data_IF_850292131231
#
_entry.id   IF_850292131231
#
_cell.length_a   1.000
_cell.length_b   1.000
_cell.length_c   1.000
_cell.angle_alpha   90.00
_cell.angle_beta   90.00
_cell.angle_gamma   90.00
#
_symmetry.space_group_name_H-M   'P 1'
#
loop_
_entity.id
_entity.type
_entity.pdbx_description
1 polymer ?
#
# COMPACT_ATOMS: atom_id res chain seq x y z
N UNK A 1 -8.63 -43.68 -13.34
CA UNK A 1 -9.43 -41.93 -13.17
C UNK A 1 -8.12 -41.09 -13.26
N UNK A 2 -7.24 -41.62 -12.76
CA UNK A 2 -6.01 -40.62 -13.41
C UNK A 2 -5.87 -39.62 -14.77
N UNK A 3 -6.12 -40.47 -15.43
CA UNK A 3 -5.55 -39.81 -16.81
C UNK A 3 -7.17 -38.98 -17.06
N UNK A 4 -8.19 -39.13 -17.01
CA UNK A 4 -9.22 -38.29 -17.31
C UNK A 4 -9.17 -36.91 -16.80
N UNK A 5 -8.72 -36.90 -15.63
CA UNK A 5 -8.55 -36.01 -14.56
C UNK A 5 -7.31 -35.33 -15.08
N UNK A 6 -6.17 -35.30 -15.51
CA UNK A 6 -5.22 -34.52 -16.53
C UNK A 6 -5.63 -33.89 -17.67
N UNK A 7 -6.36 -34.73 -18.43
CA UNK A 7 -7.03 -34.16 -19.78
C UNK A 7 -7.70 -32.64 -19.60
N UNK A 8 -8.68 -33.56 -18.68
CA UNK A 8 -9.57 -31.92 -17.96
C UNK A 8 -8.99 -31.16 -17.12
N UNK A 9 -8.18 -30.73 -16.26
CA UNK A 9 -7.27 -29.86 -15.71
C UNK A 9 -6.22 -28.87 -17.08
N UNK A 10 -5.88 -29.74 -18.44
CA UNK A 10 -5.29 -29.38 -19.22
C UNK A 10 -6.16 -28.53 -20.39
N UNK A 11 -7.43 -29.10 -20.20
CA UNK A 11 -8.47 -28.40 -20.68
C UNK A 11 -9.14 -26.94 -20.12
N UNK A 12 -9.11 -26.57 -19.07
CA UNK A 12 -9.58 -25.55 -17.98
C UNK A 12 -8.37 -24.75 -18.70
N UNK A 13 -7.23 -24.98 -18.46
CA UNK A 13 -5.82 -23.96 -18.30
C UNK A 13 -5.72 -23.50 -19.92
N UNK A 14 -6.47 -24.66 -20.47
CA UNK A 14 -6.06 -23.88 -21.80
C UNK A 14 -7.45 -22.97 -22.28
N UNK A 15 -8.80 -23.21 -21.68
CA UNK A 15 -9.99 -22.21 -22.00
C UNK A 15 -9.76 -20.90 -21.05
N UNK A 16 -8.81 -20.84 -20.19
CA UNK A 16 -8.46 -19.24 -18.99
C UNK A 16 -7.51 -18.92 -20.01
N UNK A 17 -6.42 -19.67 -20.63
CA UNK A 17 -5.42 -18.87 -21.54
C UNK A 17 -5.88 -18.32 -22.62
N UNK A 18 -7.31 -19.08 -23.61
CA UNK A 18 -8.01 -18.61 -24.74
C UNK A 18 -8.91 -17.15 -24.45
N UNK A 19 -9.21 -17.21 -23.21
CA UNK A 19 -9.92 -15.80 -22.71
C UNK A 19 -9.19 -14.86 -22.12
N UNK A 20 -7.90 -15.18 -22.06
CA UNK A 20 -7.06 -13.70 -21.81
C UNK A 20 -6.71 -13.45 -23.42
N UNK A 21 -6.65 -14.25 -24.19
CA UNK A 21 -6.11 -13.98 -25.37
C UNK A 21 -7.07 -13.73 -26.36
N UNK A 22 -8.15 -14.11 -26.42
CA UNK A 22 -9.86 -12.89 -26.88
C UNK A 22 -9.72 -11.75 -26.19
N UNK A 23 -10.02 -11.21 -24.49
CA UNK A 23 -9.79 -9.84 -24.25
C UNK A 23 -9.11 -9.26 -24.94
N UNK A 24 -7.51 -9.36 -25.01
CA UNK A 24 -6.47 -8.76 -25.24
C UNK A 24 -6.82 -8.53 -27.04
N UNK A 25 -7.62 -9.52 -27.77
CA UNK A 25 -7.06 -9.04 -29.28
C UNK A 25 -9.19 -7.69 -29.36
N UNK A 26 -10.25 -7.78 -28.16
CA UNK A 26 -11.48 -7.23 -28.54
C UNK A 26 -11.21 -5.75 -28.20
N UNK A 27 -9.70 -5.76 -27.39
CA UNK A 27 -9.06 -4.62 -26.92
C UNK A 27 -8.28 -3.49 -27.95
N UNK A 28 -7.49 -4.30 -29.09
CA UNK A 28 -6.98 -4.06 -30.28
C UNK A 28 -8.08 -3.52 -31.12
N UNK A 29 -9.50 -3.71 -31.69
CA UNK A 29 -10.18 -3.36 -32.30
C UNK A 29 -11.12 -2.11 -31.94
N UNK A 30 -10.59 -1.51 -30.30
CA UNK A 30 -11.33 -0.09 -30.20
C UNK A 30 -10.39 0.48 -30.28
N UNK A 31 -9.41 1.06 -30.29
CA UNK A 31 -8.41 1.97 -30.26
C UNK A 31 -8.39 2.51 -31.75
N UNK A 32 -8.69 2.94 -32.93
CA UNK A 32 -9.09 3.28 -33.62
C UNK A 32 -9.96 4.73 -34.37
N UNK A 33 -9.50 5.63 -33.40
CA UNK A 33 -10.70 6.81 -33.22
C UNK A 33 -10.19 8.16 -32.46
N UNK A 34 -9.72 8.87 -32.71
CA UNK A 34 -9.20 10.45 -32.39
C UNK A 34 -7.88 10.49 -31.62
N UNK A 35 -7.07 11.45 -31.69
CA UNK A 35 -7.23 13.39 -32.18
C UNK A 35 -6.05 13.51 -31.47
N UNK A 36 -5.24 14.55 -32.08
CA UNK A 36 -4.07 14.84 -31.15
C UNK A 36 -4.68 16.46 -30.90
N UNK A 37 -3.75 16.46 -29.47
CA UNK A 37 -3.43 17.90 -28.77
C UNK A 37 -2.38 17.36 -27.83
N UNK A 38 -1.05 18.20 -28.30
CA UNK A 38 -0.23 18.23 -27.28
C UNK A 38 -0.54 19.86 -25.90
N UNK A 39 -0.40 19.35 -24.87
CA UNK A 39 0.05 20.35 -23.91
C UNK A 39 1.42 20.29 -23.50
N UNK A 40 2.05 21.57 -23.61
CA UNK A 40 3.45 21.54 -23.20
C UNK A 40 3.66 21.37 -21.35
N UNK A 41 4.06 20.87 -20.70
CA UNK A 41 4.56 21.31 -19.37
C UNK A 41 6.05 21.86 -19.39
N UNK A 42 5.58 23.12 -18.51
CA UNK A 42 6.84 23.92 -18.14
C UNK A 42 7.50 23.30 -16.88
N UNK A 43 8.70 22.79 -16.95
CA UNK A 43 9.17 22.95 -15.87
C UNK A 43 10.05 24.15 -15.16
N UNK A 44 9.33 24.29 -13.73
CA UNK A 44 10.00 25.68 -13.37
C UNK A 44 11.01 24.94 -12.16
N UNK A 45 12.71 25.22 -12.71
CA UNK A 45 13.93 25.30 -12.26
C UNK A 45 13.99 26.24 -10.62
N UNK A 46 13.17 26.08 -9.32
CA UNK A 46 13.70 26.69 -8.41
C UNK A 46 14.76 26.44 -7.77
N UNK A 47 16.50 27.43 -8.38
CA UNK A 47 17.26 27.66 -7.70
C UNK A 47 17.47 28.19 -6.53
N UNK A 48 18.12 27.58 -5.11
CA UNK A 48 18.09 28.27 -4.09
C UNK A 48 19.28 27.85 -3.32
N UNK A 49 20.09 28.66 -3.88
CA UNK A 49 21.42 28.71 -2.93
C UNK A 49 21.78 29.86 -2.34
N UNK A 50 21.19 30.33 -1.00
CA UNK A 50 21.03 31.58 -0.60
C UNK A 50 21.94 31.73 0.97
N UNK A 51 23.03 31.34 1.54
CA UNK A 51 23.67 31.78 2.41
C UNK A 51 23.14 32.71 3.36
N UNK A 52 22.59 32.87 4.82
CA UNK A 52 22.72 34.27 5.43
C UNK A 52 23.57 34.26 6.24
N UNK A 53 23.97 35.79 6.49
CA UNK A 53 25.03 36.34 7.76
C UNK A 53 24.63 37.34 8.30
N UNK A 54 24.54 37.70 9.41
CA UNK A 54 24.56 38.27 10.47
C UNK A 54 23.07 39.20 11.05
N UNK A 55 22.23 39.36 12.13
CA UNK A 55 22.62 40.23 12.92
C UNK A 55 21.47 39.96 13.86
N UNK A 56 21.76 39.81 15.18
CA UNK A 56 21.10 40.37 16.41
C UNK A 56 20.58 41.64 16.68
N UNK A 57 19.49 42.22 17.40
CA UNK A 57 20.27 42.18 18.62
C UNK A 57 18.84 41.74 19.60
N UNK A 58 19.03 41.52 21.40
CA UNK A 58 18.53 41.34 22.28
C UNK A 58 17.30 41.80 22.52
N UNK A 59 16.42 41.22 23.23
CA UNK A 59 15.66 41.75 24.57
C UNK A 59 14.92 41.30 25.17
N UNK A 60 15.22 40.44 26.53
CA UNK A 60 15.04 40.20 27.81
C UNK A 60 13.83 40.35 28.06
N UNK A 61 12.68 39.41 28.24
CA UNK A 61 11.55 39.54 29.00
C UNK A 61 11.25 38.30 29.43
N UNK A 62 11.28 38.56 31.03
CA UNK A 62 11.38 37.03 32.29
C UNK A 62 10.07 37.15 32.81
N UNK A 63 9.64 36.17 32.43
CA UNK A 63 8.23 35.36 33.45
C UNK A 63 8.71 34.14 34.40
N UNK A 64 7.97 34.16 35.14
CA UNK A 64 8.37 32.54 36.08
C UNK A 64 7.08 31.68 36.44
N UNK A 65 8.05 30.82 37.16
CA UNK A 65 7.48 29.43 36.84
C UNK A 65 5.74 29.11 37.67
N UNK A 66 4.75 27.94 37.43
CA UNK A 66 3.77 27.56 38.55
C UNK A 66 4.13 26.49 38.41
N UNK A 67 4.63 25.91 39.42
CA UNK A 67 4.62 23.97 40.09
C UNK A 67 3.16 23.91 40.54
N UNK A 68 2.51 23.28 40.20
CA UNK A 68 1.66 22.41 41.18
C UNK A 68 1.50 21.14 40.69
N UNK A 69 2.00 20.37 42.25
CA UNK A 69 2.04 19.33 42.69
C UNK A 69 0.60 18.96 43.30
N UNK A 70 0.32 17.59 42.72
CA UNK A 70 -1.14 17.20 43.27
C UNK A 70 -0.28 15.64 43.50
N UNK A 71 0.04 15.26 44.42
CA UNK A 71 -0.24 14.36 45.32
C UNK A 71 -1.18 13.84 45.70
N UNK A 72 -2.01 12.19 45.25
CA UNK A 72 -3.53 11.84 45.74
C UNK A 72 -2.88 10.65 45.71
N UNK A 73 -2.79 9.70 47.34
CA UNK A 73 -2.52 8.54 48.02
C UNK A 73 -3.54 8.14 48.60
N UNK A 74 -3.93 6.89 48.56
CA UNK A 74 -4.62 5.96 49.38
C UNK A 74 -5.67 5.44 48.18
N UNK A 75 -6.36 4.12 48.70
CA UNK A 75 -5.71 3.16 49.37
C UNK A 75 -6.15 1.74 49.01
N UNK A 76 -5.31 0.31 49.67
CA UNK A 76 -5.72 -0.86 49.70
C UNK A 76 -7.19 -1.11 50.08
N UNK A 77 -7.45 -2.35 49.66
CA UNK A 77 -8.36 -3.62 50.08
C UNK A 77 -8.47 -4.59 48.80
N UNK A 78 -7.64 -5.84 48.44
CA UNK A 78 -8.40 -7.16 48.10
C UNK A 78 -8.76 -8.22 49.34
N UNK A 79 -9.00 -9.44 49.38
CA UNK A 79 -9.78 -9.73 48.12
C UNK A 79 -10.80 -10.70 48.71
N UNK A 80 -11.54 -11.42 47.54
CA UNK A 80 -12.20 -12.65 47.51
C UNK A 80 -12.46 -13.70 46.76
N UNK A 81 -11.50 -14.46 46.87
CA UNK A 81 -11.92 -15.54 46.58
C UNK A 81 -13.03 -16.52 46.97
N UNK A 82 -14.01 -16.77 45.76
CA UNK A 82 -14.87 -17.93 46.00
C UNK A 82 -14.67 -18.87 45.05
N UNK A 83 -14.84 -20.37 45.65
CA UNK A 83 -14.59 -21.50 44.83
C UNK A 83 -15.31 -22.40 44.27
N UNK A 84 -16.17 -22.14 43.13
CA UNK A 84 -17.28 -23.46 42.97
C UNK A 84 -16.54 -24.17 42.24
N UNK A 85 -16.21 -25.51 42.69
CA UNK A 85 -16.18 -27.04 42.07
C UNK A 85 -17.70 -26.69 41.37
N UNK A 86 -17.77 -27.55 40.56
CA UNK A 86 -19.00 -28.17 39.32
C UNK A 86 -18.75 -28.98 38.29
N UNK A 87 -19.40 -30.10 38.85
CA UNK A 87 -19.14 -31.75 38.16
C UNK A 87 -19.33 -32.33 37.15
N UNK A 88 -17.38 -32.77 37.10
CA UNK A 88 -17.57 -33.14 35.78
C UNK A 88 -18.53 -34.24 35.34
N UNK A 89 -20.02 -34.10 34.19
CA UNK A 89 -20.37 -35.16 34.09
C UNK A 89 -19.65 -35.99 32.64
N UNK A 90 -19.98 -37.08 32.15
CA UNK A 90 -19.58 -38.09 31.65
C UNK A 90 -19.35 -37.69 29.74
N UNK A 91 -18.52 -37.16 29.10
CA UNK A 91 -18.17 -36.76 28.12
C UNK A 91 -19.08 -37.63 27.14
N UNK A 92 -19.94 -37.80 26.43
CA UNK A 92 -19.59 -39.04 24.92
C UNK A 92 -18.82 -39.22 24.16
N UNK A 93 -18.22 -40.25 23.13
CA UNK A 93 -17.67 -40.19 22.59
C UNK A 93 -17.88 -39.19 21.46
N UNK A 94 -17.07 -37.92 21.05
CA UNK A 94 -17.08 -37.20 19.85
C UNK A 94 -17.18 -38.15 19.02
N UNK A 95 -18.48 -38.17 17.88
CA UNK A 95 -18.51 -38.96 16.69
C UNK A 95 -17.23 -38.04 15.69
N UNK A 96 -16.88 -39.12 14.86
CA UNK A 96 -16.11 -38.50 14.17
C UNK A 96 -16.39 -37.61 12.75
N UNK A 97 -16.39 -36.19 13.28
CA UNK A 97 -16.36 -35.42 11.94
C UNK A 97 -15.45 -35.67 10.72
N UNK A 98 -16.46 -36.64 9.85
CA UNK A 98 -15.31 -36.17 8.86
C UNK A 98 -15.32 -34.82 8.17
N UNK A 99 -14.07 -34.44 8.25
CA UNK A 99 -14.16 -32.88 7.70
C UNK A 99 -13.97 -33.13 6.21
N UNK A 100 -15.46 -32.70 5.62
CA UNK A 100 -15.62 -32.61 4.16
C UNK A 100 -14.35 -31.79 3.85
N UNK A 101 -13.98 -32.55 3.18
CA UNK A 101 -12.72 -31.64 2.23
C UNK A 101 -13.52 -30.55 1.41
N UNK A 102 -13.26 -29.35 1.63
CA UNK A 102 -13.54 -27.97 0.83
C UNK A 102 -12.83 -27.84 0.24
N UNK A 103 -13.35 -27.44 -1.58
CA UNK A 103 -12.84 -27.12 -2.35
C UNK A 103 -12.62 -25.42 -1.88
N UNK A 104 -11.18 -24.92 -2.60
CA UNK A 104 -10.57 -23.54 -2.45
C UNK A 104 -11.70 -22.42 -2.69
N UNK A 105 -11.54 -21.31 -2.45
CA UNK A 105 -12.42 -20.74 -2.84
C UNK A 105 -12.33 -20.39 -4.07
N UNK A 106 -13.78 -19.83 -5.02
CA UNK A 106 -12.91 -19.35 -6.01
C UNK A 106 -11.89 -17.75 -6.36
N UNK A 107 -11.54 -17.65 -7.46
CA UNK A 107 -10.64 -16.61 -8.19
C UNK A 107 -11.83 -15.02 -7.93
N UNK A 108 -11.16 -13.83 -6.98
CA UNK A 108 -11.66 -13.13 -7.14
C UNK A 108 -12.14 -12.38 -8.77
N UNK A 109 -12.81 -11.45 -8.60
CA UNK A 109 -13.26 -10.57 -10.02
C UNK A 109 -11.70 -9.65 -10.00
N UNK A 110 -11.08 -9.35 -11.21
CA UNK A 110 -9.97 -8.59 -11.62
C UNK A 110 -10.26 -6.96 -11.23
N UNK A 111 -9.53 -6.71 -10.64
CA UNK A 111 -9.60 -4.90 -10.76
C UNK A 111 -9.96 -4.51 -11.80
N UNK A 112 -11.27 -3.45 -11.76
CA UNK A 112 -11.68 -2.57 -12.97
C UNK A 112 -11.18 -0.95 -12.97
N UNK A 113 -10.56 -0.04 -13.18
CA UNK A 113 -10.36 1.22 -12.30
C UNK A 113 -11.69 1.80 -12.94
N UNK A 114 -12.16 2.57 -11.74
CA UNK A 114 -13.24 3.44 -12.11
C UNK A 114 -12.92 4.40 -13.36
N UNK A 115 -14.18 4.72 -14.13
CA UNK A 115 -14.13 5.84 -14.98
C UNK A 115 -13.87 7.16 -14.83
N UNK A 116 -13.27 7.61 -13.45
CA UNK A 116 -12.66 8.93 -13.02
C UNK A 116 -11.09 8.64 -13.12
N UNK A 117 -10.55 7.80 -12.86
CA UNK A 117 -9.12 7.30 -13.17
C UNK A 117 -7.96 7.82 -13.65
N UNK A 118 -7.33 8.33 -13.17
CA UNK A 118 -6.50 8.45 -14.31
C UNK A 118 -5.51 7.65 -14.97
N UNK A 119 -4.94 7.50 -15.76
CA UNK A 119 -3.81 6.29 -16.22
C UNK A 119 -4.17 5.28 -16.17
N UNK A 120 -6.13 5.09 -16.47
CA UNK A 120 -6.86 3.59 -16.33
C UNK A 120 -6.12 2.46 -17.05
N UNK A 121 -6.00 2.48 -18.19
CA UNK A 121 -5.25 1.30 -18.71
C UNK A 121 -4.14 0.67 -18.55
N UNK A 122 -3.14 1.93 -18.06
CA UNK A 122 -1.94 1.30 -16.98
C UNK A 122 -2.45 1.13 -15.24
N UNK A 123 -3.16 1.25 -14.42
CA UNK A 123 -3.88 0.93 -13.67
C UNK A 123 -4.15 -0.36 -13.84
N UNK A 124 -5.17 -0.66 -14.30
CA UNK A 124 -5.89 -2.12 -14.85
C UNK A 124 -4.72 -3.11 -15.65
N UNK A 125 -3.75 -2.76 -16.05
CA UNK A 125 -2.41 -3.47 -16.59
C UNK A 125 -1.81 -3.78 -15.20
N UNK A 126 -1.01 -2.76 -14.45
CA UNK A 126 -0.32 -2.89 -13.56
C UNK A 126 -1.12 -3.90 -12.28
N UNK A 127 -2.90 -3.43 -11.65
CA UNK A 127 -3.63 -4.58 -11.00
C UNK A 127 -3.30 -5.59 -11.40
N UNK A 128 -3.54 -5.87 -13.03
CA UNK A 128 -3.28 -7.64 -13.22
C UNK A 128 -2.19 -8.39 -12.85
N UNK A 129 -1.36 -7.77 -12.86
CA UNK A 129 0.18 -8.08 -12.64
C UNK A 129 0.11 -8.80 -10.84
N UNK A 130 -0.01 -7.78 -10.12
CA UNK A 130 -0.14 -8.02 -8.85
C UNK A 130 -1.57 -9.42 -8.74
N UNK A 131 -2.44 -9.09 -9.39
CA UNK A 131 -3.20 -10.41 -9.49
C UNK A 131 -2.78 -11.83 -9.65
N UNK A 132 -2.43 -11.58 -10.90
CA UNK A 132 -1.51 -12.61 -11.11
C UNK A 132 -0.32 -13.32 -10.31
N UNK A 133 0.21 -12.38 -9.87
CA UNK A 133 1.42 -13.13 -8.85
C UNK A 133 1.22 -13.56 -7.24
N UNK A 134 -0.63 -13.04 -7.26
CA UNK A 134 -0.91 -13.84 -5.93
C UNK A 134 -2.15 -14.78 -6.02
N UNK A 135 -2.81 -15.04 -7.43
CA UNK A 135 -3.31 -15.71 -7.28
C UNK A 135 -3.47 -17.18 -8.36
N UNK A 136 -2.77 -18.52 -7.65
CA UNK A 136 -2.65 -19.75 -8.07
C UNK A 136 -3.42 -20.61 -7.11
N UNK A 137 -3.02 -21.86 -8.06
CA UNK A 137 -3.95 -23.20 -6.79
C UNK A 137 -2.34 -24.17 -6.39
N UNK A 138 -2.88 -25.16 -5.46
CA UNK A 138 -1.59 -26.07 -4.82
C UNK A 138 -0.96 -26.24 -5.74
N UNK A 139 -0.93 -26.90 -6.46
CA UNK A 139 -0.01 -27.46 -7.88
C UNK A 139 0.47 -26.60 -8.84
N UNK A 140 0.69 -25.38 -8.48
CA UNK A 140 1.12 -24.15 -9.09
C UNK A 140 2.88 -23.87 -8.89
N UNK A 141 3.49 -24.17 -9.48
CA UNK A 141 4.83 -23.63 -9.33
C UNK A 141 4.76 -21.94 -9.48
N UNK A 142 6.24 -21.27 -8.69
CA UNK A 142 6.25 -20.03 -9.04
C UNK A 142 6.48 -19.72 -10.44
N UNK A 143 7.28 -20.64 -10.99
CA UNK A 143 7.95 -20.53 -12.30
C UNK A 143 6.52 -20.60 -13.70
N UNK A 144 5.30 -21.46 -13.47
CA UNK A 144 4.26 -21.47 -14.08
C UNK A 144 3.20 -19.92 -14.04
N UNK A 145 3.51 -19.05 -12.43
CA UNK A 145 2.36 -18.16 -12.24
C UNK A 145 3.28 -17.59 -13.10
N UNK A 146 4.88 -17.11 -13.05
CA UNK A 146 5.46 -16.12 -13.66
C UNK A 146 5.33 -16.14 -15.58
N UNK A 147 5.11 -17.13 -16.04
CA UNK A 147 5.11 -17.39 -17.38
C UNK A 147 4.09 -16.97 -17.87
N UNK A 148 2.93 -16.34 -16.68
CA UNK A 148 1.53 -15.71 -17.46
C UNK A 148 1.59 -14.22 -17.39
N UNK A 149 2.60 -13.72 -16.81
CA UNK A 149 2.79 -12.29 -17.35
C UNK A 149 3.22 -11.81 -18.53
N UNK A 150 2.59 -11.13 -19.02
CA UNK A 150 3.42 -10.64 -20.53
C UNK A 150 4.67 -10.38 -20.03
N UNK A 151 6.04 -10.56 -20.80
CA UNK A 151 7.54 -10.25 -20.91
C UNK A 151 8.59 -10.50 -21.40
N UNK A 152 9.90 -10.24 -21.55
CA UNK A 152 10.74 -11.06 -21.80
C UNK A 152 11.39 -12.52 -20.77
N UNK A 153 11.19 -13.53 -21.21
CA UNK A 153 11.36 -14.67 -20.17
C UNK A 153 12.92 -14.32 -19.81
N UNK A 154 13.55 -13.95 -20.64
CA UNK A 154 15.61 -13.75 -19.60
C UNK A 154 15.33 -12.96 -18.25
N UNK A 155 13.90 -12.01 -18.15
CA UNK A 155 13.80 -11.56 -16.55
C UNK A 155 13.07 -12.51 -15.95
N UNK A 156 12.46 -13.68 -16.43
CA UNK A 156 12.10 -14.54 -15.01
C UNK A 156 12.79 -14.69 -13.95
N UNK A 157 13.86 -15.00 -14.06
CA UNK A 157 14.71 -15.69 -12.84
C UNK A 157 14.71 -14.49 -11.31
N UNK A 158 15.03 -12.93 -12.15
CA UNK A 158 15.22 -11.68 -11.75
C UNK A 158 13.20 -11.53 -10.75
N UNK A 159 12.60 -11.59 -11.56
CA UNK A 159 11.30 -12.07 -11.21
C UNK A 159 10.92 -12.78 -10.11
N UNK A 160 11.41 -13.97 -10.42
CA UNK A 160 11.19 -14.87 -9.08
C UNK A 160 12.16 -14.38 -8.09
N UNK A 161 13.15 -13.85 -7.94
CA UNK A 161 14.02 -13.50 -6.59
C UNK A 161 13.13 -12.29 -5.50
N UNK A 162 12.20 -11.31 -6.56
CA UNK A 162 11.68 -10.13 -5.90
C UNK A 162 10.49 -11.22 -5.86
N UNK A 163 9.52 -11.59 -6.11
CA UNK A 163 8.13 -12.20 -6.03
C UNK A 163 8.41 -13.59 -4.98
N UNK A 164 9.31 -14.56 -4.55
CA UNK A 164 9.56 -15.56 -4.29
C UNK A 164 8.69 -15.12 -2.48
N UNK A 165 8.66 -14.47 -1.85
CA UNK A 165 7.69 -14.31 -0.82
C UNK A 165 6.33 -14.48 -0.87
N UNK A 166 5.67 -13.94 -2.08
CA UNK A 166 4.31 -14.07 -2.51
C UNK A 166 3.65 -15.52 -2.84
N UNK A 167 4.69 -16.17 -3.26
CA UNK A 167 4.49 -17.61 -3.60
C UNK A 167 4.43 -18.29 -2.50
N UNK A 168 3.73 -19.42 -2.26
CA UNK A 168 3.74 -20.12 -0.90
C UNK A 168 3.13 -21.95 -1.68
N UNK A 169 4.61 -22.36 -1.63
CA UNK A 169 4.54 -23.77 -2.66
C UNK A 169 3.83 -24.92 -2.14
N UNK A 170 2.88 -25.76 -2.50
CA UNK A 170 1.80 -26.20 -1.65
C UNK A 170 0.48 -25.91 -1.21
N UNK A 171 0.19 -24.76 -1.33
CA UNK A 171 -0.75 -23.67 -0.97
C UNK A 171 -1.68 -23.07 -2.05
N UNK A 172 -2.84 -23.22 -1.65
CA UNK A 172 -3.93 -21.87 -2.94
C UNK A 172 -3.70 -20.42 -2.88
N UNK A 173 -3.59 -19.75 -3.44
CA UNK A 173 -3.55 -18.16 -3.13
C UNK A 173 -4.88 -17.24 -3.79
N UNK A 174 -5.36 -16.94 -2.97
CA UNK A 174 -6.50 -15.81 -3.35
C UNK A 174 -6.12 -14.20 -3.53
N UNK A 175 -5.97 -13.27 -4.84
CA UNK A 175 -5.49 -11.86 -4.29
C UNK A 175 -6.54 -11.57 -4.75
N UNK A 176 -7.33 -10.10 -4.03
CA UNK A 176 -7.95 -9.65 -4.30
C UNK A 176 -7.21 -8.03 -4.27
N UNK A 177 -7.51 -7.28 -4.97
CA UNK A 177 -6.47 -6.11 -5.32
C UNK A 177 -7.79 -5.15 -4.84
N UNK A 178 -7.16 -4.33 -3.87
CA UNK A 178 -8.04 -3.27 -2.97
C UNK A 178 -8.27 -1.75 -3.71
N UNK A 179 -6.68 -1.83 -4.22
CA UNK A 179 -6.36 -0.04 -4.85
C UNK A 179 -5.41 -0.59 -6.10
N UNK A 180 -5.46 0.65 -6.47
CA UNK A 180 -4.07 0.46 -7.56
C UNK A 180 -4.04 2.20 -7.67
N UNK A 181 -2.95 2.78 -7.21
CA UNK A 181 -2.07 3.74 -7.00
C UNK A 181 -1.51 4.02 -8.12
N UNK A 182 -1.11 5.72 -8.84
CA UNK A 182 -0.07 6.27 -9.20
C UNK A 182 1.04 5.92 -8.66
N UNK A 183 2.33 5.32 -8.74
CA UNK A 183 3.59 5.60 -7.92
C UNK A 183 4.64 6.85 -8.81
N UNK A 184 4.27 6.78 -9.69
CA UNK A 184 5.54 7.55 -10.99
C UNK A 184 4.61 7.81 -12.03
N UNK A 185 4.88 8.99 -12.98
CA UNK A 185 5.02 8.96 -14.41
C UNK A 185 5.95 9.72 -15.15
N UNK A 186 6.49 9.25 -16.32
CA UNK A 186 6.64 9.70 -17.31
C UNK A 186 6.50 9.60 -18.43
N UNK A 187 6.63 10.11 -19.54
CA UNK A 187 5.81 9.93 -20.83
C UNK A 187 6.56 8.42 -21.63
N UNK A 188 7.24 7.55 -20.97
CA UNK A 188 7.54 6.61 -21.43
C UNK A 188 7.47 5.23 -20.40
N UNK A 189 6.92 5.57 -18.93
CA UNK A 189 7.56 4.56 -18.04
C UNK A 189 6.41 5.61 -17.27
N UNK A 190 5.18 4.36 -16.27
CA UNK A 190 4.71 4.58 -14.93
C UNK A 190 5.05 3.13 -14.14
N UNK A 191 4.65 3.76 -13.01
CA UNK A 191 4.68 2.72 -11.57
C UNK A 191 3.29 2.47 -11.20
N UNK A 192 2.91 1.93 -11.00
CA UNK A 192 1.89 1.43 -10.08
C UNK A 192 1.92 0.85 -9.05
N UNK A 193 1.35 1.18 -7.99
CA UNK A 193 1.80 0.28 -6.56
C UNK A 193 -0.17 0.49 -5.98
N UNK A 194 -0.07 -1.15 -6.43
CA UNK A 194 -0.90 -2.21 -6.06
C UNK A 194 -1.12 -2.21 -4.91
N UNK A 195 -2.21 -2.51 -4.06
CA UNK A 195 -2.75 -2.95 -2.68
C UNK A 195 -3.66 -3.81 -2.67
N UNK A 196 -2.94 -5.34 -2.37
CA UNK A 196 -3.82 -6.47 -2.36
C UNK A 196 -3.43 -7.19 -1.25
N UNK A 197 -4.67 -7.80 -1.18
CA UNK A 197 -5.30 -8.14 0.08
C UNK A 197 -5.32 -9.79 -0.48
N UNK A 198 -4.40 -10.72 0.30
CA UNK A 198 -3.93 -12.07 -0.51
C UNK A 198 -4.49 -13.36 0.85
N UNK A 199 -5.07 -14.34 0.20
CA UNK A 199 -5.45 -14.97 1.54
C UNK A 199 -4.86 -16.46 0.81
N UNK A 200 -4.58 -17.10 1.38
CA UNK A 200 -3.50 -18.35 1.46
C UNK A 200 -3.47 -20.10 2.19
N UNK A 201 -4.05 -20.63 1.48
CA UNK A 201 -4.61 -22.06 2.31
C UNK A 201 -4.14 -23.25 1.83
N UNK A 202 -4.60 -24.37 2.87
CA UNK A 202 -3.79 -25.59 2.06
C UNK A 202 -5.35 -26.06 1.51
N UNK A 203 -4.92 -27.65 0.43
CA UNK A 203 -5.38 -28.14 -0.68
C UNK A 203 -6.60 -29.02 0.57
N UNK A 204 -7.78 -28.61 0.37
CA UNK A 204 -9.30 -29.77 0.91
C UNK A 204 -9.74 -28.70 2.37
N UNK A 205 -9.49 -27.13 2.71
CA UNK A 205 -9.81 -26.45 3.30
C UNK A 205 -10.24 -24.84 2.27
N UNK A 206 -11.06 -24.78 2.77
CA UNK A 206 -11.72 -23.58 1.81
C UNK A 206 -11.59 -22.20 3.30
N UNK A 207 -11.30 -22.66 4.16
CA UNK A 207 -10.62 -21.01 4.71
C UNK A 207 -9.05 -20.90 4.73
N UNK A 208 -8.62 -19.50 4.66
CA UNK A 208 -7.36 -18.98 4.26
C UNK A 208 -6.65 -19.40 6.00
N UNK A 209 -5.45 -20.18 5.57
CA UNK A 209 -4.40 -20.38 7.15
C UNK A 209 -3.71 -19.04 7.55
N UNK A 210 -3.70 -18.05 6.48
CA UNK A 210 -3.39 -16.83 6.31
C UNK A 210 -3.57 -15.77 5.76
N UNK A 211 -4.07 -14.78 5.91
CA UNK A 211 -4.19 -13.02 4.90
C UNK A 211 -3.13 -12.59 5.47
N UNK A 212 -2.89 -11.73 4.46
CA UNK A 212 -1.54 -10.59 4.11
C UNK A 212 -2.20 -9.32 3.17
N UNK A 213 -1.96 -8.20 3.22
CA UNK A 213 -2.11 -7.61 2.70
C UNK A 213 -0.50 -6.96 2.26
N UNK A 214 -0.09 -6.55 1.10
CA UNK A 214 0.78 -5.97 0.37
C UNK A 214 0.69 -5.05 -0.42
N UNK A 215 1.41 -4.45 -0.91
CA UNK A 215 1.67 -3.03 -1.30
C UNK A 215 2.89 -3.73 -2.78
N UNK A 216 2.42 -3.88 -4.16
CA UNK A 216 3.26 -3.91 -5.30
C UNK A 216 3.62 -3.10 -6.10
N UNK A 217 4.93 -2.67 -6.52
CA UNK A 217 5.61 -1.90 -7.18
C UNK A 217 5.73 -2.61 -8.71
N UNK A 218 4.58 -2.55 -9.45
CA UNK A 218 4.71 -2.84 -11.23
C UNK A 218 5.17 -1.22 -11.96
N UNK A 219 6.13 -1.71 -12.55
CA UNK A 219 6.72 -0.87 -13.83
C UNK A 219 6.16 -1.37 -15.11
N UNK A 220 5.17 -0.25 -16.08
CA UNK A 220 5.10 -0.64 -17.45
C UNK A 220 6.33 0.70 -17.99
N UNK A 221 5.73 0.12 -19.43
CA UNK A 221 6.70 0.69 -20.26
C UNK A 221 5.70 1.24 -21.59
N UNK A 222 6.05 2.38 -22.39
CA UNK A 222 5.46 2.12 -23.58
C UNK A 222 6.04 1.39 -24.65
N UNK A 223 5.25 0.60 -25.35
CA UNK A 223 6.02 -0.11 -26.33
C UNK A 223 5.67 0.60 -27.29
N UNK A 224 5.96 -0.39 -28.73
CA UNK A 224 6.14 0.63 -30.25
C UNK A 224 4.88 0.65 -30.66
N UNK A 225 3.77 0.80 -30.11
CA UNK A 225 2.20 0.36 -30.57
C UNK A 225 2.01 2.09 -29.91
N UNK A 226 2.79 2.22 -28.82
CA UNK A 226 2.28 3.47 -27.73
C UNK A 226 1.10 2.66 -26.67
N UNK A 227 1.13 1.65 -27.14
CA UNK A 227 -0.04 0.84 -25.71
C UNK A 227 1.39 0.30 -24.51
N UNK A 228 0.77 0.41 -23.01
CA UNK A 228 1.73 0.09 -21.84
C UNK A 228 1.50 -0.88 -22.07
N UNK A 229 2.84 -1.43 -21.82
CA UNK A 229 3.52 -2.85 -21.91
C UNK A 229 3.98 -3.46 -20.42
N UNK A 230 3.93 -4.69 -19.85
CA UNK A 230 4.88 -4.86 -18.45
C UNK A 230 6.11 -4.88 -18.62
N UNK A 231 6.72 -4.34 -17.56
CA UNK A 231 8.25 -4.25 -17.60
C UNK A 231 8.74 -4.89 -16.62
N UNK A 232 8.30 -4.65 -15.44
CA UNK A 232 8.88 -5.78 -14.19
C UNK A 232 8.27 -5.25 -12.96
N UNK A 233 8.16 -6.19 -12.00
CA UNK A 233 7.89 -5.83 -10.07
C UNK A 233 8.77 -5.25 -9.93
N UNK A 234 8.91 -4.03 -9.06
CA UNK A 234 9.90 -3.58 -8.79
C UNK A 234 10.17 -4.16 -7.01
N UNK A 235 9.02 -4.21 -6.63
CA UNK A 235 8.40 -4.52 -5.17
C UNK A 235 7.83 -5.57 -5.07
N UNK A 236 7.77 -6.55 -4.51
CA UNK A 236 6.83 -7.36 -3.79
C UNK A 236 6.36 -6.55 -2.30
N UNK A 237 6.29 -5.44 -2.08
CA UNK A 237 5.92 -5.22 -0.42
C UNK A 237 6.97 -5.28 0.55
N UNK A 238 7.94 -5.74 0.59
CA UNK A 238 9.06 -6.37 1.36
C UNK A 238 9.01 -7.80 1.87
N UNK A 239 10.05 -7.70 2.89
CA UNK A 239 9.65 -9.31 3.27
C UNK A 239 8.99 -9.53 4.93
N UNK A 240 7.92 -10.62 4.99
CA UNK A 240 7.40 -10.51 6.66
C UNK A 240 8.24 -10.05 7.83
N UNK A 241 8.58 -9.55 8.68
CA UNK A 241 9.33 -8.89 9.90
C UNK A 241 7.82 -9.35 11.25
N UNK A 242 8.46 -10.36 12.09
CA UNK A 242 7.76 -10.67 13.39
C UNK A 242 7.55 -9.52 14.22
N UNK A 243 6.68 -9.05 15.01
CA UNK A 243 6.29 -7.50 15.79
C UNK A 243 7.80 -8.52 16.83
N UNK A 244 8.50 -6.92 16.81
CA UNK A 244 9.46 -7.08 18.02
C UNK A 244 8.45 -6.55 19.13
N UNK A 245 9.40 -7.21 19.92
CA UNK A 245 9.29 -7.64 21.80
C UNK A 245 8.74 -6.27 22.36
N UNK A 246 10.25 -5.65 22.03
CA UNK A 246 10.78 -4.22 22.12
C UNK A 246 10.29 -3.16 21.62
N UNK A 247 8.94 -3.50 20.35
CA UNK A 247 8.52 -2.45 19.75
C UNK A 247 8.24 -0.82 20.36
N UNK A 248 8.68 0.08 20.01
CA UNK A 248 8.62 1.65 20.99
C UNK A 248 7.04 1.82 20.98
N UNK A 249 6.51 2.57 21.89
CA UNK A 249 5.23 2.66 22.10
C UNK A 249 4.83 3.11 21.19
N UNK A 250 5.21 4.21 20.95
CA UNK A 250 4.61 5.05 19.39
C UNK A 250 4.46 4.70 18.06
N UNK A 251 5.26 3.19 17.95
CA UNK A 251 4.63 2.58 16.73
C UNK A 251 4.00 1.50 17.12
N UNK A 252 3.85 1.24 18.03
CA UNK A 252 3.25 0.21 18.58
C UNK A 252 1.38 0.92 18.33
N UNK A 253 1.57 1.94 18.82
CA UNK A 253 0.40 2.93 19.22
C UNK A 253 -0.42 3.30 17.54
N UNK A 254 0.56 3.32 16.71
CA UNK A 254 0.12 3.43 15.03
C UNK A 254 -0.37 2.10 14.68
N UNK A 255 0.74 1.05 14.81
CA UNK A 255 0.00 -0.31 14.72
C UNK A 255 -1.13 -0.91 14.73
N UNK A 256 -1.22 -0.64 15.92
CA UNK A 256 -2.61 -1.01 16.70
C UNK A 256 -3.69 -0.17 17.07
N UNK A 257 -3.54 1.12 15.94
CA UNK A 257 -4.90 1.66 15.79
C UNK A 257 -5.83 1.42 15.03
N UNK A 258 -7.10 1.09 15.09
CA UNK A 258 -8.24 0.61 14.40
C UNK A 258 -8.93 1.68 12.95
N UNK A 259 -8.22 2.88 13.74
CA UNK A 259 -8.08 4.37 12.58
C UNK A 259 -7.12 3.99 11.29
N UNK A 260 -6.03 3.42 11.30
CA UNK A 260 -5.22 3.65 11.17
C UNK A 260 -5.45 1.99 9.74
N UNK A 261 -5.87 2.19 8.69
CA UNK A 261 -5.69 0.94 8.01
C UNK A 261 -4.28 0.60 7.35
N UNK A 262 -3.66 -0.35 7.55
CA UNK A 262 -2.37 -0.88 6.97
C UNK A 262 -2.03 -2.03 6.18
N UNK A 263 -1.57 -1.66 4.97
CA UNK A 263 -0.62 -2.86 4.91
C UNK A 263 0.08 -3.32 5.88
N UNK A 264 0.25 -4.70 5.50
CA UNK A 264 0.94 -5.61 6.21
C UNK A 264 2.50 -4.90 6.08
N UNK A 265 2.55 -5.32 4.49
CA UNK A 265 4.08 -4.15 4.01
C UNK A 265 4.43 -2.62 4.90
N UNK A 266 3.63 -2.34 5.65
CA UNK A 266 3.93 -0.83 5.60
C UNK A 266 3.88 -1.26 7.61
N UNK A 267 3.00 -2.52 8.10
CA UNK A 267 3.41 -3.02 9.52
C UNK A 267 5.07 -3.01 9.75
N UNK A 268 5.20 -4.55 8.49
CA UNK A 268 6.79 -4.72 8.84
C UNK A 268 7.99 -3.23 8.25
N UNK A 269 7.54 -2.65 7.77
CA UNK A 269 8.58 -1.26 8.03
C UNK A 269 8.54 -0.49 9.24
N UNK A 270 7.17 -0.30 9.46
CA UNK A 270 7.10 -0.24 11.14
C UNK A 270 8.20 -0.49 12.17
N UNK A 271 8.16 -1.95 12.44
CA UNK A 271 8.66 -3.02 12.69
C UNK A 271 10.09 -3.60 12.69
N UNK A 272 10.50 -3.17 11.27
CA UNK A 272 12.14 -2.56 11.22
C UNK A 272 12.31 -1.40 11.51
N UNK A 273 11.78 -0.18 11.97
CA UNK A 273 12.17 0.49 12.85
C UNK A 273 12.86 1.69 11.55
N UNK A 274 12.81 1.39 10.45
CA UNK A 274 12.93 2.56 9.48
C UNK A 274 12.20 3.66 9.31
N UNK A 275 10.69 3.60 10.24
CA UNK A 275 9.86 4.66 9.93
C UNK A 275 10.40 5.91 11.10
N UNK A 276 10.63 7.17 10.96
CA UNK A 276 10.57 8.08 11.55
C UNK A 276 9.63 8.59 12.36
N UNK A 277 10.08 8.71 13.67
CA UNK A 277 9.39 9.21 14.24
C UNK A 277 8.07 10.20 14.47
N UNK A 278 8.48 11.34 13.66
CA UNK A 278 7.36 12.88 13.54
C UNK A 278 6.88 12.55 12.02
N UNK A 279 6.73 11.11 11.14
CA UNK A 279 5.34 10.40 10.26
C UNK A 279 4.66 10.35 11.56
N UNK A 280 5.10 8.91 12.26
CA UNK A 280 3.91 8.02 13.23
C UNK A 280 3.53 9.20 14.21
N UNK A 281 3.98 10.42 14.58
CA UNK A 281 3.22 11.22 15.36
C UNK A 281 1.71 11.68 14.34
N UNK A 282 2.65 12.41 13.45
CA UNK A 282 1.76 12.86 11.87
C UNK A 282 0.31 11.50 12.06
N UNK A 283 0.85 10.70 11.59
CA UNK A 283 -0.50 9.58 11.44
C UNK A 283 -1.21 9.50 12.58
N UNK A 284 -0.84 9.40 13.82
CA UNK A 284 -1.76 9.36 14.84
C UNK A 284 -2.69 10.21 14.97
N UNK A 285 -2.50 11.31 14.86
CA UNK A 285 -2.87 12.97 14.58
C UNK A 285 -4.05 13.26 13.51
N UNK A 286 -3.55 12.75 12.46
CA UNK A 286 -4.27 12.29 11.09
C UNK A 286 -5.70 11.47 11.58
N UNK A 287 -5.07 9.92 12.22
CA UNK A 287 -6.22 8.99 12.99
C UNK A 287 -7.28 9.69 13.82
N UNK A 288 -6.63 10.56 14.76
CA UNK A 288 -7.94 11.71 15.76
C UNK A 288 -9.07 12.26 14.92
N UNK A 289 -8.56 12.59 13.61
CA UNK A 289 -9.42 13.02 12.76
C UNK A 289 -10.40 12.06 12.13
N UNK A 290 -10.04 11.03 11.31
CA UNK A 290 -10.50 10.68 10.43
C UNK A 290 -9.73 9.03 10.59
N UNK A 291 -10.32 8.16 10.44
CA UNK A 291 -9.85 6.84 9.76
C UNK A 291 -8.82 7.03 8.18
N UNK A 292 -8.02 6.29 7.66
CA UNK A 292 -7.31 6.48 6.66
C UNK A 292 -7.04 5.07 6.17
N UNK A 293 -6.65 4.90 4.60
CA UNK A 293 -5.93 3.57 4.49
C UNK A 293 -4.96 3.97 3.59
N UNK A 294 -3.34 3.51 3.72
CA UNK A 294 -2.20 3.31 3.62
C UNK A 294 -1.95 3.05 2.53
N UNK A 295 -1.46 3.26 1.30
CA UNK A 295 -1.07 2.18 0.18
C UNK A 295 0.50 2.16 0.64
N UNK A 296 1.28 2.75 0.75
CA UNK A 296 2.80 2.65 1.23
C UNK A 296 3.28 3.53 2.35
N UNK A 297 4.77 2.96 2.91
CA UNK A 297 5.23 3.50 4.02
C UNK A 297 6.73 3.87 3.43
N UNK A 298 7.25 2.68 3.21
CA UNK A 298 8.85 2.34 2.71
C UNK A 298 8.99 1.24 1.53
N UNK A 299 8.65 0.17 2.07
CA UNK A 299 8.33 -1.55 0.82
C UNK A 299 7.07 -0.94 -0.08
N UNK A 300 7.59 -1.40 -1.18
CA UNK A 300 6.21 -1.19 -2.28
C UNK A 300 6.14 -0.05 -2.78
N UNK A 301 6.95 1.15 -2.65
CA UNK A 301 7.13 2.31 -3.40
C UNK A 301 8.48 2.49 -4.39
N UNK A 302 8.97 3.19 -5.60
CA UNK A 302 9.70 3.20 -6.00
C UNK A 302 10.74 4.32 -5.14
N UNK A 303 12.06 3.33 -4.91
CA UNK A 303 13.51 4.20 -4.34
C UNK A 303 13.92 5.26 -4.37
N UNK A 304 13.53 5.75 -5.40
CA UNK A 304 13.78 7.43 -6.04
C UNK A 304 12.48 8.32 -6.52
N UNK A 305 12.46 8.96 -6.21
CA UNK A 305 11.67 10.23 -6.48
C UNK A 305 11.53 9.78 -8.60
N UNK A 306 10.52 9.50 -8.62
CA UNK A 306 10.34 8.36 -10.16
C UNK A 306 10.73 9.24 -11.44
N UNK A 307 11.90 8.82 -11.71
CA UNK A 307 12.69 9.24 -13.30
C UNK A 307 13.66 9.72 -13.17
N UNK A 308 14.19 10.10 -11.60
CA UNK A 308 15.10 10.75 -11.08
C UNK A 308 16.38 9.92 -10.37
N UNK A 309 17.72 10.58 -9.73
CA UNK A 309 18.42 9.99 -8.98
C UNK A 309 18.27 10.82 -7.51
N UNK A 310 17.26 11.79 -7.18
CA UNK A 310 16.74 12.11 -5.84
C UNK A 310 16.10 10.68 -4.81
N UNK A 311 16.77 10.80 -4.13
CA UNK A 311 16.25 9.71 -3.26
C UNK A 311 14.73 10.11 -2.27
N UNK A 312 13.66 8.90 -2.37
CA UNK A 312 12.38 9.52 -1.94
C UNK A 312 12.26 9.24 -0.53
N UNK A 313 11.56 10.25 0.18
CA UNK A 313 11.13 10.39 1.31
C UNK A 313 10.94 9.29 1.90
N UNK A 314 9.89 8.04 1.10
CA UNK A 314 9.22 6.91 1.22
C UNK A 314 10.71 6.12 1.84
N UNK A 315 11.94 5.87 0.94
CA UNK A 315 12.95 5.40 1.30
C UNK A 315 14.02 5.64 2.29
N UNK A 316 13.68 6.94 3.38
CA UNK A 316 14.19 7.43 4.23
C UNK A 316 13.18 6.97 5.37
N UNK A 317 12.03 6.46 5.19
CA UNK A 317 10.99 6.24 6.12
C UNK A 317 10.16 7.36 6.66
N UNK A 318 10.27 8.41 5.81
CA UNK A 318 9.62 10.03 6.41
C UNK A 318 8.44 10.42 5.71
N UNK A 319 7.65 9.18 4.66
CA UNK A 319 6.36 9.68 4.11
C UNK A 319 5.38 8.57 3.94
N UNK A 320 4.47 9.24 3.66
CA UNK A 320 3.30 8.24 3.97
C UNK A 320 2.11 8.41 2.49
N UNK A 321 1.72 7.30 1.91
CA UNK A 321 0.86 7.88 0.81
C UNK A 321 -0.97 6.84 1.19
N UNK A 322 -1.56 7.91 1.10
CA UNK A 322 -3.08 7.70 1.95
C UNK A 322 -4.27 7.82 0.45
N UNK A 323 -4.59 6.51 -0.02
CA UNK A 323 -5.55 6.29 -1.26
C UNK A 323 -7.22 6.72 -0.60
N UNK A 324 -7.75 6.65 0.54
CA UNK A 324 -8.80 6.82 0.87
C UNK A 324 -8.72 7.44 2.44
N UNK A 325 -9.69 8.39 2.97
CA UNK A 325 -10.25 9.20 3.89
C UNK A 325 -11.21 8.85 4.37
N UNK A 326 -11.66 8.14 5.67
CA UNK A 326 -12.73 7.97 6.01
C UNK A 326 -13.66 6.85 5.51
N UNK A 327 -14.21 6.85 4.18
CA UNK A 327 -14.64 5.68 3.67
C UNK A 327 -15.01 6.10 2.17
N UNK A 328 -14.11 7.07 2.24
CA UNK A 328 -14.19 7.60 0.31
C UNK A 328 -12.95 7.63 -0.07
N UNK A 329 -12.63 7.11 -1.53
CA UNK A 329 -11.12 7.49 -1.42
C UNK A 329 -11.20 8.59 -2.26
N UNK A 330 -9.86 8.75 -2.01
CA UNK A 330 -9.17 10.30 -2.72
C UNK A 330 -9.43 10.70 -3.83
N UNK A 331 -9.48 9.50 -5.11
CA UNK A 331 -10.54 9.81 -6.54
C UNK A 331 -11.92 10.37 -6.65
N UNK A 332 -12.57 10.07 -5.85
CA UNK A 332 -13.75 10.29 -5.39
C UNK A 332 -14.34 11.67 -5.05
N UNK A 333 -13.15 12.12 -4.19
CA UNK A 333 -13.16 13.07 -2.92
C UNK A 333 -13.23 14.54 -3.80
N UNK A 334 -12.85 14.73 -4.93
CA UNK A 334 -11.88 15.94 -5.23
C UNK A 334 -12.78 17.40 -5.38
N UNK A 335 -14.18 17.33 -4.83
CA UNK A 335 -15.20 18.41 -4.70
C UNK A 335 -14.46 19.20 -3.35
N UNK A 336 -14.19 20.31 -3.67
CA UNK A 336 -13.66 21.53 -1.93
C UNK A 336 -14.71 21.33 -1.04
N UNK A 337 -15.84 20.80 -1.04
CA UNK A 337 -16.53 20.76 0.08
C UNK A 337 -16.63 19.06 0.65
N UNK A 338 -15.71 18.50 0.17
CA UNK A 338 -15.16 16.92 0.70
C UNK A 338 -14.68 16.82 1.85
N UNK A 339 -14.73 16.34 2.77
CA UNK A 339 -13.79 15.83 4.30
C UNK A 339 -12.51 15.64 3.94
N UNK A 340 -11.93 15.21 2.62
CA UNK A 340 -10.94 15.18 2.25
C UNK A 340 -10.32 16.34 1.81
N UNK A 341 -11.10 17.19 1.12
CA UNK A 341 -10.50 18.21 1.34
C UNK A 341 -10.11 19.76 2.47
N UNK A 342 -10.85 18.87 3.12
CA UNK A 342 -11.09 19.94 4.65
C UNK A 342 -9.61 19.28 5.56
N UNK A 343 -9.39 18.54 5.31
CA UNK A 343 -8.55 17.75 6.15
C UNK A 343 -7.18 17.68 5.03
N UNK A 344 -7.11 18.20 3.90
CA UNK A 344 -5.89 18.09 3.18
C UNK A 344 -5.31 19.92 3.20
N UNK A 345 -6.73 20.58 3.86
CA UNK A 345 -6.54 22.40 4.37
C UNK A 345 -5.64 22.14 5.56
N UNK A 346 -6.15 21.25 6.32
CA UNK A 346 -5.16 21.10 7.89
C UNK A 346 -4.18 20.89 7.76
N UNK A 347 -3.46 19.66 7.04
CA UNK A 347 -2.17 19.36 6.74
C UNK A 347 -1.15 20.43 5.83
N UNK A 348 -2.07 21.49 5.32
CA UNK A 348 -1.17 22.59 4.26
C UNK A 348 -0.90 23.42 5.18
N UNK A 349 -1.82 23.49 6.64
CA UNK A 349 -1.61 24.99 7.28
C UNK A 349 -0.25 24.72 8.35
N UNK A 350 -0.03 23.33 8.23
CA UNK A 350 0.93 22.62 9.25
C UNK A 350 2.40 22.58 8.85
N UNK A 351 3.18 23.56 9.48
CA UNK A 351 4.56 23.96 9.43
C UNK A 351 5.68 22.76 9.54
N UNK A 352 5.51 21.53 10.03
CA UNK A 352 5.58 20.92 10.36
C UNK A 352 5.85 19.33 8.93
N UNK A 353 5.14 19.44 8.12
CA UNK A 353 4.70 19.15 7.12
C UNK A 353 5.60 19.69 5.85
N UNK A 354 6.70 18.68 5.27
CA UNK A 354 7.59 19.61 4.61
C UNK A 354 7.50 18.87 2.78
N UNK A 355 6.28 18.13 2.32
CA UNK A 355 6.20 17.53 0.91
C UNK A 355 4.57 17.41 1.36
N UNK A 356 3.63 17.60 0.65
CA UNK A 356 2.16 17.39 0.12
C UNK A 356 1.87 17.26 -0.66
N UNK A 357 1.40 16.39 -1.30
CA UNK A 357 1.40 15.82 -2.50
C UNK A 357 -0.10 15.45 -2.67
N UNK A 358 -1.20 16.36 -3.43
CA UNK A 358 -2.83 15.92 -3.11
C UNK A 358 -3.53 16.38 -4.74
N UNK A 359 -4.99 16.00 -4.88
CA UNK A 359 -5.26 16.36 -6.02
C UNK A 359 -5.46 17.95 -6.16
N UNK A 360 -5.25 18.79 -5.36
CA UNK A 360 -5.75 20.34 -5.12
C UNK A 360 -4.63 20.94 -5.39
N UNK A 361 -4.59 22.46 -6.35
CA UNK A 361 -3.87 22.95 -6.42
C UNK A 361 -3.89 23.76 -5.04
N UNK A 362 -2.98 24.66 -3.93
CA UNK A 362 -3.26 24.91 -2.74
C UNK A 362 -2.41 26.32 -3.78
N UNK A 363 -2.29 27.72 -2.42
CA UNK A 363 -1.87 28.88 -3.18
C UNK A 363 -0.01 28.51 -3.25
N UNK A 364 0.27 29.49 -4.41
CA UNK A 364 1.80 29.10 -4.55
C UNK A 364 2.75 30.02 -3.56
N UNK A 365 2.60 30.32 -2.47
CA UNK A 365 3.03 31.19 -1.43
C UNK A 365 3.28 29.36 0.11
N UNK A 366 2.50 28.22 -0.49
CA UNK A 366 2.30 27.08 0.48
C UNK A 366 3.65 26.43 -0.55
N UNK A 367 4.77 26.62 0.10
CA UNK A 367 6.14 25.92 -1.19
C UNK A 367 6.15 24.46 -0.74
N UNK A 368 5.50 23.82 0.28
CA UNK A 368 5.65 22.48 0.11
C UNK A 368 4.50 21.41 -0.20
N UNK A 369 2.95 22.31 -0.27
CA UNK A 369 2.16 21.31 -1.41
C UNK A 369 2.66 21.91 -2.92
N UNK A 370 2.31 20.46 -3.75
CA UNK A 370 1.78 20.75 -4.99
C UNK A 370 0.84 19.77 -5.44
N UNK A 371 0.32 19.81 -6.61
CA UNK A 371 -0.59 18.79 -7.37
C UNK A 371 0.11 18.12 -8.66
N UNK A 372 0.20 16.97 -9.15
CA UNK A 372 -0.24 16.87 -10.49
C UNK A 372 -0.53 15.41 -10.92
N UNK A 373 -0.37 14.91 -11.67
CA UNK A 373 -0.79 13.86 -12.21
C UNK A 373 -0.43 12.34 -11.55
N UNK A 374 0.40 12.36 -10.69
CA UNK A 374 0.65 11.13 -9.91
C UNK A 374 -0.31 11.43 -9.10
N UNK A 375 -0.82 12.17 -8.14
CA UNK A 375 -1.27 12.89 -6.54
C UNK A 375 -2.81 12.80 -7.02
N UNK A 376 -3.48 12.95 -8.32
CA UNK A 376 -4.58 13.16 -8.48
C UNK A 376 -5.77 11.97 -7.55
N UNK A 377 -4.81 10.89 -7.15
CA UNK A 377 -5.63 9.55 -6.83
C UNK A 377 -5.24 9.34 -5.26
N UNK A 378 -4.43 9.89 -4.73
CA UNK A 378 -3.93 9.69 -3.18
C UNK A 378 -3.23 11.48 -2.97
N UNK A 379 -3.40 10.68 -1.50
CA UNK A 379 -2.70 12.27 -0.50
C UNK A 379 -1.09 11.38 -0.15
N UNK A 380 -0.14 12.48 -0.30
CA UNK A 380 1.04 12.21 0.00
C UNK A 380 1.91 13.02 1.10
N UNK A 381 1.87 12.64 1.92
CA UNK A 381 2.86 13.39 3.39
C UNK A 381 4.05 12.83 3.61
N UNK A 382 4.68 14.36 3.60
CA UNK A 382 6.53 14.03 3.98
C UNK A 382 6.66 15.07 4.83
N UNK A 383 7.25 14.63 5.95
CA UNK A 383 8.23 15.07 7.29
C UNK A 383 9.47 15.06 6.87
N UNK A 384 10.09 15.91 7.63
CA UNK A 384 11.16 16.08 8.10
C UNK A 384 11.96 16.40 9.16
N UNK A 385 12.61 15.60 9.76
CA UNK A 385 12.84 15.99 11.65
C UNK A 385 13.21 17.52 11.87
N UNK A 386 12.67 17.77 12.82
CA UNK A 386 12.77 19.16 13.45
C UNK A 386 14.38 18.85 13.89
N UNK A 387 15.16 19.78 13.61
CA UNK A 387 16.78 19.84 14.29
C UNK A 387 15.87 19.58 15.41
N UNK A 388 16.64 18.42 16.29
CA UNK A 388 16.69 18.03 17.41
C UNK A 388 17.07 19.36 18.27
N UNK A 389 16.59 20.25 19.28
CA UNK A 389 17.22 21.17 19.79
C UNK A 389 17.89 20.39 20.54
N UNK A 390 19.03 20.78 20.53
CA UNK A 390 20.67 19.95 21.39
C UNK A 390 20.20 19.37 22.94
N UNK A 391 20.50 17.90 22.97
CA UNK A 391 20.48 17.50 23.99
C UNK A 391 21.54 17.93 24.80
#
# INVERSE_FOLDING_TARGET
MSRIFIIVKRLVLGVAALNVLVLGMLLMVTLTAGGDESQNVSVNQGDVSGRPDVTAPASEETIAAEVADRSGVAESAGPSADTAADAAAPLEPTGDVQATSAEPPPFPDPFEPAPNEVQAEAKRLGAMAAYVITNYEVDSSLTEVLATLPGDPARAEALALEVHTVHQPGMWSRGTVEYAQLGGHLDGRISIMVVVRQEVGVEGSGEPERTETRTVDVRLMRGESGAWEFDEIASAGGQPVERPADLAPLAASVVDNPRIDLPDSAIWDIYSGHTDHALLETMLELAQRTSYSVVALHTGHPHHVFGTTRLSNHTVGRAVDIYMVGSELVIDAHDVTSSTYALSEWLVSRSDIKEFGSPWRFDDAVAHAFANQVHHDHLHIGVFPLPRAEE
#
